data_IF_267941593506
#
_entry.id   IF_267941593506
#
_cell.length_a   1.000
_cell.length_b   1.000
_cell.length_c   1.000
_cell.angle_alpha   90.00
_cell.angle_beta   90.00
_cell.angle_gamma   90.00
#
_symmetry.space_group_name_H-M   'P 1'
#
loop_
_entity.id
_entity.type
_entity.pdbx_description
1 polymer ?
#
# COMPACT_ATOMS: atom_id res chain seq x y z
N UNK A 1 3.50 19.94 -0.55
CA UNK A 1 3.68 18.90 -1.15
C UNK A 1 2.51 18.13 -0.24
N UNK A 2 2.26 16.83 -0.95
CA UNK A 2 1.38 16.09 -0.68
C UNK A 2 1.94 14.45 -1.31
N UNK A 3 2.20 13.21 -0.65
CA UNK A 3 2.21 12.30 -0.76
C UNK A 3 1.42 10.90 -0.50
N UNK A 4 1.31 9.55 -1.58
CA UNK A 4 0.87 8.34 -1.07
C UNK A 4 1.98 7.72 -0.17
N UNK A 5 1.47 7.20 0.78
CA UNK A 5 2.33 6.30 1.53
C UNK A 5 1.27 4.94 1.33
N UNK A 6 2.16 3.15 1.17
CA UNK A 6 1.25 2.26 1.02
C UNK A 6 2.51 1.28 1.95
N UNK A 7 1.98 0.33 2.63
CA UNK A 7 1.98 -1.09 2.64
C UNK A 7 1.78 -1.66 1.55
N UNK A 8 2.84 -2.82 1.24
CA UNK A 8 2.00 -4.07 0.32
C UNK A 8 1.18 -4.85 0.89
N UNK A 9 2.09 -5.49 2.14
CA UNK A 9 1.26 -6.53 2.98
C UNK A 9 1.60 -5.64 4.52
N UNK A 10 0.32 -6.27 4.92
CA UNK A 10 0.43 -6.77 6.61
C UNK A 10 1.34 -7.83 7.08
N UNK A 11 1.74 -7.54 8.01
CA UNK A 11 2.54 -9.26 8.72
C UNK A 11 1.42 -10.26 9.30
N UNK A 12 0.58 -9.10 10.21
CA UNK A 12 -0.82 -9.58 11.27
C UNK A 12 -1.63 -9.72 10.34
N UNK A 13 -2.11 -9.65 9.44
CA UNK A 13 -3.49 -9.78 8.64
C UNK A 13 -2.69 -9.61 7.12
N UNK A 14 -3.96 -10.67 6.74
CA UNK A 14 -4.57 -10.70 5.33
C UNK A 14 -4.92 -9.18 4.92
N UNK A 15 -3.98 -8.50 4.47
CA UNK A 15 -5.01 -6.68 3.64
C UNK A 15 -3.38 -6.22 3.54
N UNK A 16 -3.67 -5.15 2.74
CA UNK A 16 -3.01 -4.25 2.67
C UNK A 16 -3.10 -2.55 3.27
N UNK A 17 -2.50 -1.40 3.28
CA UNK A 17 -3.09 -0.55 3.24
C UNK A 17 -2.35 1.26 2.40
N UNK A 18 -2.86 1.74 1.96
CA UNK A 18 -2.75 3.08 1.49
C UNK A 18 -3.17 4.33 2.26
N UNK A 19 -2.41 5.39 2.45
CA UNK A 19 -2.69 6.30 3.11
C UNK A 19 -2.04 8.01 2.22
N UNK A 20 -2.53 9.02 3.01
CA UNK A 20 -1.69 9.91 2.68
C UNK A 20 -1.22 10.86 3.63
N UNK A 21 0.57 11.46 3.11
CA UNK A 21 1.03 12.17 4.08
C UNK A 21 0.83 13.62 3.17
N UNK A 22 0.77 14.74 3.99
CA UNK A 22 0.47 15.83 4.10
C UNK A 22 2.21 16.69 4.53
N UNK A 23 3.12 17.69 3.82
CA UNK A 23 3.66 18.82 4.76
C UNK A 23 3.64 19.83 4.94
N UNK A 24 3.74 19.81 6.38
CA UNK A 24 2.96 20.87 6.84
C UNK A 24 4.25 21.67 7.94
N UNK A 25 4.96 22.39 7.91
CA UNK A 25 5.36 23.63 8.87
C UNK A 25 6.96 22.95 8.76
N UNK A 26 7.38 21.70 7.95
CA UNK A 26 8.31 21.33 7.65
C UNK A 26 8.59 19.60 8.27
N UNK A 27 7.56 19.55 8.19
CA UNK A 27 7.25 17.75 8.52
C UNK A 27 6.12 17.16 7.85
N UNK A 28 6.54 16.03 7.93
CA UNK A 28 5.20 15.11 7.27
C UNK A 28 4.36 14.74 8.24
N UNK A 29 2.78 14.77 8.05
CA UNK A 29 2.00 14.30 8.94
C UNK A 29 1.14 13.22 7.81
N UNK A 30 0.67 12.52 8.28
CA UNK A 30 -0.13 11.35 7.82
C UNK A 30 -1.35 11.51 8.20
N UNK A 31 -2.67 11.30 7.20
CA UNK A 31 -3.78 11.50 7.19
C UNK A 31 -4.62 10.34 6.43
N UNK A 32 -5.83 9.67 6.86
CA UNK A 32 -6.66 8.61 5.96
C UNK A 32 -7.09 9.48 4.65
N UNK A 33 -7.28 8.76 3.42
CA UNK A 33 -7.50 9.50 2.31
C UNK A 33 -8.63 9.40 2.36
N UNK A 34 -9.98 8.75 2.96
CA UNK A 34 -11.45 9.00 2.60
C UNK A 34 -11.89 9.32 4.17
N UNK A 35 -10.97 9.01 5.52
CA UNK A 35 -11.70 9.42 6.63
C UNK A 35 -10.79 10.29 7.68
N UNK A 36 -11.63 11.54 7.71
CA UNK A 36 -11.17 12.71 8.09
C UNK A 36 -11.41 12.42 9.71
N UNK A 37 -10.56 12.54 9.80
CA UNK A 37 -10.26 12.38 11.78
C UNK A 37 -9.92 14.08 12.28
N UNK A 38 -10.66 13.82 13.64
CA UNK A 38 -9.95 14.92 14.36
C UNK A 38 -8.31 16.13 14.37
N UNK A 39 -7.64 15.30 14.61
CA UNK A 39 -6.32 15.57 14.43
C UNK A 39 -5.29 14.83 12.80
N UNK A 40 -4.33 15.01 12.65
CA UNK A 40 -2.97 15.08 11.96
C UNK A 40 -2.37 14.05 12.39
N UNK A 41 -1.81 12.64 12.24
CA UNK A 41 -0.82 11.45 12.47
C UNK A 41 -2.34 10.41 13.36
N UNK A 42 -3.65 10.57 12.97
CA UNK A 42 -4.66 9.98 13.25
C UNK A 42 -5.04 8.76 12.24
N UNK A 43 -5.91 8.04 12.59
CA UNK A 43 -6.36 7.30 11.70
C UNK A 43 -6.56 5.51 12.22
N UNK A 44 -7.05 4.88 11.91
CA UNK A 44 -7.71 3.62 12.54
C UNK A 44 -6.78 2.34 12.22
N UNK A 45 -5.72 3.06 11.27
CA UNK A 45 -4.75 2.55 10.66
C UNK A 45 -3.05 2.36 11.97
N UNK A 46 -3.60 3.33 12.68
CA UNK A 46 -2.47 3.66 13.69
C UNK A 46 -1.81 2.43 14.46
N UNK A 47 -3.16 1.08 14.79
CA UNK A 47 -2.49 -0.13 15.79
C UNK A 47 -1.62 -0.90 13.83
N UNK A 48 -2.51 -1.32 12.97
CA UNK A 48 -1.91 -1.55 11.75
C UNK A 48 -0.41 -1.17 11.32
N UNK A 49 -0.32 0.12 11.47
CA UNK A 49 0.86 0.78 11.08
C UNK A 49 2.35 0.64 11.94
N UNK A 50 1.47 1.01 13.35
CA UNK A 50 2.96 0.53 14.49
C UNK A 50 3.44 -0.83 14.03
N UNK A 51 3.16 -1.79 13.56
CA UNK A 51 2.99 -3.16 13.41
C UNK A 51 3.52 -3.22 11.81
N UNK A 52 3.52 -2.46 11.20
CA UNK A 52 4.28 -2.73 9.85
C UNK A 52 5.28 -3.10 9.51
N UNK A 53 5.67 -4.32 8.53
CA UNK A 53 6.87 -4.52 7.78
C UNK A 53 7.58 -3.37 7.48
N UNK A 54 6.87 -2.77 6.23
CA UNK A 54 7.12 -2.01 5.17
C UNK A 54 6.45 -1.16 4.55
N UNK A 55 6.63 0.29 4.35
CA UNK A 55 5.85 1.43 4.18
C UNK A 55 6.95 2.31 3.18
N UNK A 56 6.15 2.46 1.78
CA UNK A 56 7.04 3.33 0.63
C UNK A 56 6.01 4.18 0.22
N UNK A 57 7.23 5.27 -0.44
CA UNK A 57 6.20 6.17 -1.38
C UNK A 57 6.88 6.38 -2.57
N UNK A 58 6.36 7.22 -3.55
CA UNK A 58 7.38 7.69 -4.30
C UNK A 58 7.13 8.84 -4.31
N UNK A 59 8.45 9.29 -5.04
CA UNK A 59 8.91 10.87 -4.90
C UNK A 59 9.14 10.97 -6.46
N UNK A 60 8.38 11.63 -7.18
CA UNK A 60 8.15 12.57 -8.95
C UNK A 60 9.50 12.90 -8.66
N UNK A 61 10.38 12.46 -9.53
CA UNK A 61 11.97 12.82 -9.92
C UNK A 61 13.29 12.41 -9.16
N UNK A 62 14.02 13.04 -9.12
CA UNK A 62 15.74 12.32 -8.40
C UNK A 62 15.46 12.68 -6.71
N UNK A 63 15.46 11.62 -6.02
CA UNK A 63 15.53 12.22 -4.46
C UNK A 63 17.05 12.05 -4.21
N UNK A 64 17.38 12.62 -3.16
CA UNK A 64 19.02 12.42 -2.58
C UNK A 64 19.06 12.29 -1.16
N UNK A 65 17.53 12.48 -0.32
CA UNK A 65 17.10 12.20 1.42
C UNK A 65 17.60 11.50 1.83
N UNK A 66 17.50 10.80 3.01
CA UNK A 66 18.59 10.29 3.86
C UNK A 66 17.38 8.64 4.05
N UNK A 67 16.95 8.63 3.43
CA UNK A 67 15.45 7.43 3.51
C UNK A 67 16.01 6.13 2.32
N UNK A 68 16.22 5.36 2.64
CA UNK A 68 16.35 3.86 2.33
C UNK A 68 15.90 3.78 0.54
N UNK A 69 16.66 3.83 -0.24
CA UNK A 69 15.95 3.98 -1.61
C UNK A 69 15.61 2.44 -1.91
N UNK A 70 14.15 2.39 -2.26
CA UNK A 70 13.77 1.08 -3.02
C UNK A 70 13.82 0.17 -4.29
N UNK A 71 13.21 1.47 -5.07
CA UNK A 71 13.57 1.19 -6.87
C UNK A 71 13.91 3.17 -7.31
N UNK A 72 14.37 2.87 -8.13
CA UNK A 72 14.78 4.52 -9.00
C UNK A 72 14.26 4.36 -10.76
N UNK A 73 13.70 4.52 -11.04
CA UNK A 73 13.01 4.91 -12.21
C UNK A 73 13.39 5.72 -12.96
N UNK A 74 13.52 6.46 -14.04
CA UNK A 74 13.06 7.73 -14.79
C UNK A 74 12.10 8.54 -14.63
N UNK A 75 11.09 8.46 -14.08
CA UNK A 75 10.07 9.28 -13.60
C UNK A 75 9.54 9.83 -11.92
N UNK A 76 10.36 8.47 -10.82
CA UNK A 76 10.59 8.33 -10.23
C UNK A 76 11.48 7.66 -9.35
N UNK A 77 11.86 7.92 -7.66
CA UNK A 77 11.90 7.43 -6.79
C UNK A 77 11.23 6.64 -5.40
N UNK A 78 11.19 5.31 -5.51
CA UNK A 78 10.39 4.80 -4.57
C UNK A 78 11.68 4.53 -3.28
N UNK A 79 11.04 5.46 -2.25
CA UNK A 79 11.95 5.53 -0.77
C UNK A 79 10.64 4.67 0.44
N UNK A 80 11.42 3.83 1.26
CA UNK A 80 10.99 3.31 2.07
C UNK A 80 10.93 4.55 3.79
N UNK A 81 9.54 4.49 4.26
CA UNK A 81 9.56 5.23 5.33
C UNK A 81 9.16 4.89 6.51
N UNK A 82 9.45 3.42 6.74
CA UNK A 82 8.59 2.66 7.39
C UNK A 82 8.95 3.16 9.09
N UNK A 83 10.39 4.45 9.11
CA UNK A 83 10.88 4.46 10.47
C UNK A 83 9.63 5.57 10.74
N UNK A 84 9.19 6.21 10.09
CA UNK A 84 8.24 7.13 10.69
C UNK A 84 6.75 6.31 11.10
N UNK A 85 6.32 4.97 11.21
CA UNK A 85 5.47 4.70 11.62
C UNK A 85 6.03 3.43 12.65
N UNK A 86 7.08 2.62 12.59
CA UNK A 86 6.69 1.16 13.00
C UNK A 86 8.31 1.38 14.03
N UNK A 87 8.34 0.65 15.13
CA UNK A 87 10.09 0.25 15.76
C UNK A 87 10.43 -0.40 14.52
N UNK A 88 11.64 0.33 13.63
CA UNK A 88 12.83 -0.52 12.85
C UNK A 88 13.78 -1.01 13.13
N UNK A 89 14.17 -1.81 12.14
CA UNK A 89 15.94 -1.97 12.27
C UNK A 89 15.97 -2.52 11.15
N UNK A 90 17.67 -2.48 10.30
CA UNK A 90 18.65 -2.74 8.92
C UNK A 90 18.72 -4.06 9.94
N UNK A 91 18.78 -4.50 8.62
CA UNK A 91 19.80 -6.29 8.57
C UNK A 91 20.10 -5.92 7.05
N UNK A 92 21.27 -6.58 6.93
CA UNK A 92 22.44 -6.77 5.88
C UNK A 92 22.12 -8.07 5.44
N UNK A 93 22.05 -8.42 4.07
CA UNK A 93 22.14 -9.58 3.39
C UNK A 93 23.08 -9.56 2.68
N UNK A 94 24.16 -11.05 3.06
CA UNK A 94 25.07 -11.54 2.20
C UNK A 94 24.88 -12.27 1.52
N UNK A 95 24.88 -12.85 -0.04
CA UNK A 95 24.91 -13.22 -0.81
C UNK A 95 26.20 -14.08 -1.18
N UNK A 96 26.19 -15.35 -1.12
CA UNK A 96 26.97 -16.46 -1.86
C UNK A 96 26.79 -17.35 -2.84
N UNK A 97 27.97 -17.57 -3.48
CA UNK A 97 27.96 -19.34 -4.17
C UNK A 97 28.30 -20.53 -2.72
N UNK A 98 27.50 -21.58 -3.60
CA UNK A 98 28.16 -22.66 -2.72
C UNK A 98 29.89 -22.95 -2.19
N UNK A 99 30.44 -21.95 -2.31
CA UNK A 99 32.03 -21.90 -2.09
C UNK A 99 31.97 -20.65 -1.12
N UNK A 100 31.17 -20.10 -0.75
CA UNK A 100 31.19 -18.91 0.01
C UNK A 100 31.87 -18.01 -0.74
N UNK A 101 31.99 -17.73 -1.46
CA UNK A 101 32.27 -16.36 -2.36
C UNK A 101 31.16 -15.67 -2.54
N UNK A 102 31.09 -13.78 -2.69
CA UNK A 102 30.36 -12.90 -2.52
C UNK A 102 29.81 -12.85 -4.23
N UNK A 103 28.11 -13.25 -4.31
CA UNK A 103 27.72 -12.84 -5.44
C UNK A 103 27.03 -11.56 -5.62
N UNK A 104 27.58 -10.92 -6.52
CA UNK A 104 27.21 -9.78 -7.35
C UNK A 104 26.03 -9.31 -8.09
N UNK A 105 25.39 -8.65 -7.65
CA UNK A 105 23.68 -8.33 -8.47
C UNK A 105 22.91 -9.71 -8.54
N UNK A 106 23.03 -10.74 -7.38
CA UNK A 106 22.05 -11.35 -7.22
C UNK A 106 20.79 -10.51 -6.94
N UNK A 107 20.09 -10.93 -7.35
CA UNK A 107 18.16 -10.70 -6.75
C UNK A 107 17.94 -11.12 -5.59
N UNK A 108 17.68 -10.42 -4.23
CA UNK A 108 17.36 -10.33 -2.96
C UNK A 108 15.86 -9.74 -2.70
N UNK A 109 14.48 -10.90 -2.32
CA UNK A 109 13.18 -10.61 -2.11
C UNK A 109 13.01 -10.67 -0.94
N UNK A 110 12.75 -10.02 -0.61
CA UNK A 110 12.07 -9.94 0.78
C UNK A 110 10.47 -9.98 1.20
N UNK A 111 10.44 -11.29 1.31
CA UNK A 111 9.05 -11.64 1.62
C UNK A 111 8.10 -11.42 2.85
N UNK A 112 6.89 -11.46 2.73
CA UNK A 112 5.93 -11.12 4.08
C UNK A 112 4.89 -12.70 3.99
N UNK A 113 4.96 -13.43 4.56
CA UNK A 113 3.69 -13.85 4.73
C UNK A 113 2.20 -13.18 5.11
N UNK A 114 1.61 -13.69 3.79
CA UNK A 114 0.30 -13.32 3.70
C UNK A 114 -1.03 -13.36 2.67
N UNK A 115 -1.73 -14.02 2.92
CA UNK A 115 -2.80 -14.65 1.64
C UNK A 115 -2.30 -16.06 1.69
N UNK A 116 -1.76 -16.83 2.67
CA UNK A 116 -1.00 -17.62 2.60
C UNK A 116 -0.50 -18.18 1.20
N UNK A 117 0.46 -17.10 1.28
CA UNK A 117 1.63 -17.18 0.25
C UNK A 117 2.77 -16.22 0.94
N UNK A 118 3.99 -16.35 0.28
CA UNK A 118 5.12 -15.26 0.54
C UNK A 118 5.11 -14.45 -0.56
N UNK A 119 4.73 -13.34 -0.39
CA UNK A 119 4.57 -12.20 -1.10
C UNK A 119 5.65 -11.07 -1.44
N UNK A 120 6.61 -11.07 -2.15
CA UNK A 120 7.91 -10.08 -2.23
C UNK A 120 7.20 -8.65 -2.11
N UNK A 121 7.97 -7.98 -0.96
CA UNK A 121 7.29 -6.74 -0.85
C UNK A 121 8.81 -5.56 -0.99
N UNK A 122 9.52 -6.47 -1.10
CA UNK A 122 11.26 -5.47 -1.63
C UNK A 122 11.94 -6.54 -2.57
N UNK A 123 12.56 -6.00 -3.27
CA UNK A 123 13.89 -6.36 -4.32
C UNK A 123 14.51 -5.58 -4.47
N UNK A 124 16.12 -6.20 -3.85
CA UNK A 124 17.45 -5.83 -4.21
C UNK A 124 18.26 -6.26 -4.95
N UNK A 125 19.21 -6.02 -5.40
CA UNK A 125 20.12 -6.38 -5.99
C UNK A 125 21.76 -6.25 -5.08
N UNK A 126 22.55 -7.52 -4.80
CA UNK A 126 23.64 -7.03 -4.56
C UNK A 126 24.86 -6.57 -5.20
N UNK A 127 25.14 -5.66 -3.91
CA UNK A 127 26.39 -4.98 -4.50
C UNK A 127 28.20 -5.95 -4.64
N UNK A 128 29.16 -5.39 -5.32
CA UNK A 128 30.04 -5.96 -5.65
C UNK A 128 30.79 -6.72 -4.18
N UNK A 129 30.44 -6.67 -3.36
CA UNK A 129 30.46 -7.55 -2.12
C UNK A 129 29.94 -8.67 -1.76
N UNK A 130 28.86 -8.84 -2.39
CA UNK A 130 27.47 -9.57 -2.89
C UNK A 130 26.28 -9.39 -1.75
N UNK A 131 26.62 -7.84 -1.46
CA UNK A 131 25.39 -7.68 -0.20
C UNK A 131 24.56 -6.46 -0.34
N UNK A 132 23.37 -6.78 -0.02
CA UNK A 132 22.35 -5.73 0.24
C UNK A 132 21.69 -5.89 1.36
N UNK A 133 21.02 -4.19 1.90
CA UNK A 133 20.23 -3.86 2.73
C UNK A 133 18.85 -3.32 2.83
N UNK A 134 18.28 -3.57 3.95
CA UNK A 134 17.02 -3.02 3.86
C UNK A 134 16.93 -3.13 5.27
N UNK A 135 15.61 -1.84 5.46
CA UNK A 135 15.15 -1.30 6.95
C UNK A 135 13.68 -1.75 6.71
N UNK A 136 13.28 -2.29 8.07
CA UNK A 136 11.78 -3.09 8.10
C UNK A 136 11.51 -3.42 9.03
N UNK A 137 10.08 -3.12 10.11
CA UNK A 137 9.39 -3.20 11.40
C UNK A 137 10.30 -4.78 11.80
N UNK A 138 10.46 -4.34 12.86
CA UNK A 138 11.00 -5.77 13.92
C UNK A 138 9.81 -7.09 14.06
N UNK A 139 9.78 -7.29 13.08
CA UNK A 139 9.20 -8.80 12.66
C UNK A 139 10.09 -9.70 11.93
N UNK A 140 9.57 -10.78 11.65
CA UNK A 140 10.57 -11.90 10.68
C UNK A 140 9.58 -11.41 9.00
N UNK A 141 10.61 -11.79 7.99
CA UNK A 141 10.55 -12.04 6.41
C UNK A 141 11.37 -13.30 6.28
N UNK A 142 10.89 -13.63 5.15
CA UNK A 142 11.69 -15.33 4.26
C UNK A 142 12.46 -13.92 3.27
N UNK A 143 13.50 -13.78 3.30
CA UNK A 143 14.42 -13.23 2.66
C UNK A 143 15.11 -14.43 1.59
N UNK A 144 15.01 -14.21 -0.11
CA UNK A 144 15.08 -15.08 -0.94
C UNK A 144 15.96 -14.16 -1.83
N UNK A 145 16.92 -15.33 -1.65
CA UNK A 145 17.87 -15.29 -3.13
C UNK A 145 18.17 -15.62 -4.20
N UNK A 146 18.47 -15.34 -5.44
CA UNK A 146 18.81 -15.83 -6.09
C UNK A 146 19.41 -15.35 -7.27
N UNK A 147 20.27 -15.86 -8.31
CA UNK A 147 21.20 -15.60 -9.50
C UNK A 147 21.40 -17.00 -10.72
N UNK A 148 20.96 -16.89 -11.92
CA UNK A 148 21.88 -18.08 -12.56
C UNK A 148 21.00 -19.23 -12.50
N UNK A 149 19.77 -19.03 -11.74
CA UNK A 149 19.20 -20.32 -11.63
C UNK A 149 19.79 -21.02 -10.58
N UNK A 150 20.20 -20.62 -10.04
CA UNK A 150 20.37 -20.80 -8.47
C UNK A 150 19.93 -20.10 -7.80
N UNK A 151 19.22 -20.58 -6.26
CA UNK A 151 18.52 -20.12 -4.97
C UNK A 151 19.15 -19.94 -3.35
N UNK A 152 18.58 -19.93 -2.93
CA UNK A 152 19.17 -20.11 -1.01
C UNK A 152 17.70 -18.75 -0.35
N UNK A 153 17.79 -19.07 0.56
CA UNK A 153 16.73 -18.25 1.55
C UNK A 153 16.83 -18.67 2.95
N UNK A 154 16.55 -17.41 3.95
CA UNK A 154 16.52 -17.75 4.89
C UNK A 154 15.73 -16.91 5.94
N UNK A 155 14.97 -17.30 6.49
CA UNK A 155 14.53 -16.47 7.62
C UNK A 155 15.48 -15.35 8.13
N UNK A 156 14.93 -14.00 8.13
CA UNK A 156 15.54 -13.12 8.86
C UNK A 156 14.09 -12.11 10.00
N UNK A 157 15.21 -12.00 11.06
CA UNK A 157 14.36 -11.77 12.26
C UNK A 157 14.76 -9.78 12.51
N UNK A 158 14.15 -8.81 11.53
CA UNK A 158 14.42 -7.93 12.08
C UNK A 158 14.79 -7.48 13.90
N UNK A 159 15.74 -6.44 13.43
CA UNK A 159 16.08 -6.24 15.39
C UNK A 159 16.81 -6.81 15.97
N UNK A 160 16.98 -8.42 15.30
CA UNK A 160 17.41 -9.24 16.18
C UNK A 160 18.96 -9.93 15.06
N UNK A 161 18.95 -10.32 13.94
CA UNK A 161 19.60 -10.41 13.00
C UNK A 161 20.20 -9.25 11.98
N UNK A 162 21.47 -8.89 12.68
CA UNK A 162 21.95 -7.56 12.02
C UNK A 162 22.20 -8.42 10.76
N UNK A 163 23.15 -8.85 10.50
CA UNK A 163 23.64 -9.47 9.10
C UNK A 163 23.36 -11.03 8.85
N UNK A 164 22.64 -11.49 7.52
CA UNK A 164 22.70 -12.36 7.58
C UNK A 164 22.72 -13.44 6.28
N UNK A 165 23.93 -14.71 6.22
CA UNK A 165 24.62 -14.84 4.75
C UNK A 165 23.62 -15.97 4.30
N UNK A 166 23.27 -15.82 3.03
CA UNK A 166 22.52 -16.76 2.37
C UNK A 166 23.58 -17.26 1.05
N UNK A 167 23.60 -18.84 0.90
CA UNK A 167 24.14 -19.25 -0.22
C UNK A 167 23.15 -19.53 -1.00
N UNK A 168 23.82 -19.64 -2.54
CA UNK A 168 23.16 -20.09 -3.26
C UNK A 168 23.72 -21.76 -3.93
N UNK A 169 23.18 -22.20 -2.96
CA UNK A 169 23.69 -23.64 -2.88
C UNK A 169 21.82 -25.01 -3.80
N UNK A 170 20.97 -24.20 -4.18
CA UNK A 170 19.61 -24.93 -3.99
C UNK A 170 19.13 -24.27 -6.04
N UNK A 171 18.66 -25.35 -6.24
CA UNK A 171 18.49 -25.46 -8.18
C UNK A 171 17.04 -25.63 -7.73
N UNK A 172 16.28 -24.96 -9.10
CA UNK A 172 14.96 -25.90 -9.33
C UNK A 172 14.50 -27.09 -9.52
N UNK A 173 13.79 -27.56 -8.94
CA UNK A 173 13.36 -28.88 -8.57
C UNK A 173 14.00 -29.59 -6.97
N UNK A 174 14.66 -28.88 -6.90
CA UNK A 174 15.18 -29.44 -5.16
C UNK A 174 13.48 -29.35 -4.27
N UNK A 175 13.70 -30.28 -3.53
CA UNK A 175 12.82 -30.02 -2.65
C UNK A 175 12.46 -30.28 -1.31
N UNK A 176 11.90 -29.62 -0.21
CA UNK A 176 12.36 -29.29 0.66
C UNK A 176 11.30 -29.32 1.83
N UNK A 177 11.20 -30.00 3.01
CA UNK A 177 10.32 -29.31 3.82
C UNK A 177 10.60 -28.71 5.22
N UNK A 178 10.81 -27.53 5.38
CA UNK A 178 11.09 -26.42 6.51
C UNK A 178 9.79 -26.10 7.29
N UNK A 179 10.08 -26.35 8.72
CA UNK A 179 8.70 -25.41 9.53
C UNK A 179 9.85 -23.89 9.60
N UNK A 180 8.54 -22.90 9.52
CA UNK A 180 9.07 -21.39 8.91
C UNK A 180 7.99 -20.77 10.60
N UNK A 181 8.64 -20.34 11.38
CA UNK A 181 7.71 -19.64 12.54
C UNK A 181 8.28 -18.42 12.32
N UNK A 182 7.27 -17.56 11.30
CA UNK A 182 6.88 -16.22 10.91
C UNK A 182 5.95 -15.36 12.00
N UNK A 183 6.64 -14.46 12.78
CA UNK A 183 6.78 -13.40 14.08
C UNK A 183 6.37 -12.52 13.32
N UNK A 184 5.20 -11.34 13.47
CA UNK A 184 5.04 -10.39 13.40
C UNK A 184 5.59 -9.47 14.07
N UNK A 185 6.09 -7.92 13.81
CA UNK A 185 6.24 -6.64 15.22
C UNK A 185 5.06 -6.77 16.14
N UNK A 186 5.95 -6.50 17.03
CA UNK A 186 4.56 -6.30 18.44
C UNK A 186 3.88 -5.87 18.11
N UNK A 187 2.67 -5.91 18.85
CA UNK A 187 1.42 -5.13 18.97
C UNK A 187 1.17 -3.52 19.77
N UNK A 188 1.11 -2.78 19.27
CA UNK A 188 1.33 -1.79 19.59
C UNK A 188 0.73 -0.33 19.13
N UNK A 189 0.82 0.72 18.70
CA UNK A 189 0.23 1.84 18.27
C UNK A 189 1.15 3.37 18.42
N UNK A 190 0.33 3.87 17.31
CA UNK A 190 0.92 5.20 17.12
C UNK A 190 0.04 6.13 17.63
N UNK A 191 1.13 6.82 19.09
CA UNK A 191 0.05 7.69 19.96
C UNK A 191 -0.10 9.26 18.96
N UNK A 192 -1.47 9.37 19.24
CA UNK A 192 -2.65 10.21 19.02
C UNK A 192 -3.15 10.80 20.14
N UNK A 193 -2.98 12.22 20.28
CA UNK A 193 -3.74 13.14 21.49
C UNK A 193 -5.26 13.93 21.09
N UNK A 194 -6.59 13.62 21.43
CA UNK A 194 -7.43 14.45 20.59
C UNK A 194 -8.07 15.11 21.93
N UNK A 195 -8.48 16.59 21.79
CA UNK A 195 -9.10 17.18 22.66
C UNK A 195 -10.72 16.98 22.60
N UNK A 196 -11.75 17.31 23.57
CA UNK A 196 -13.04 17.28 23.55
C UNK A 196 -13.34 18.36 22.56
N UNK A 197 -12.74 19.25 22.47
CA UNK A 197 -13.09 20.47 21.56
C UNK A 197 -12.96 20.67 19.77
N UNK A 198 -11.92 19.32 19.66
CA UNK A 198 -10.91 18.88 18.36
C UNK A 198 -12.17 17.73 17.73
N UNK A 199 -12.68 17.00 18.86
CA UNK A 199 -13.75 15.91 18.44
C UNK A 199 -14.86 16.39 17.90
N UNK A 200 -15.47 17.34 18.81
CA UNK A 200 -16.80 18.42 18.89
C UNK A 200 -16.56 19.20 16.95
N UNK A 201 -15.20 19.41 16.82
CA UNK A 201 -15.65 20.21 15.83
C UNK A 201 -15.05 19.27 14.57
N UNK A 202 -14.65 17.85 14.44
CA UNK A 202 -14.50 16.90 13.86
C UNK A 202 -16.42 16.21 13.55
N UNK A 203 -16.94 16.25 14.70
CA UNK A 203 -18.13 15.52 14.62
C UNK A 203 -19.11 16.63 13.44
N UNK A 204 -18.88 17.92 13.63
CA UNK A 204 -20.13 18.86 13.04
C UNK A 204 -19.46 18.87 11.57
N UNK A 205 -17.91 18.94 11.19
CA UNK A 205 -17.43 18.70 10.15
C UNK A 205 -17.85 17.44 9.00
N UNK A 206 -18.40 16.46 9.72
CA UNK A 206 -18.29 15.58 9.31
C UNK A 206 -19.80 15.38 9.36
N UNK A 207 -20.78 15.82 9.26
CA UNK A 207 -22.22 16.48 9.05
C UNK A 207 -22.25 17.22 8.13
N UNK A 208 -21.77 18.20 8.06
CA UNK A 208 -21.54 19.45 6.85
C UNK A 208 -21.05 18.49 5.97
N UNK A 209 -19.72 17.88 5.73
CA UNK A 209 -20.00 16.33 4.34
C UNK A 209 -20.52 15.44 4.40
N UNK A 210 -21.28 15.16 5.26
CA UNK A 210 -22.62 14.22 4.50
C UNK A 210 -23.18 15.21 4.28
N UNK A 211 -23.97 15.99 4.48
CA UNK A 211 -24.91 16.90 4.16
C UNK A 211 -24.80 17.41 2.43
N UNK A 212 -23.58 17.76 1.91
CA UNK A 212 -22.87 17.42 0.90
C UNK A 212 -22.65 16.22 0.06
N UNK A 213 -22.64 15.05 0.55
CA UNK A 213 -22.78 14.03 -0.07
C UNK A 213 -24.04 13.60 -0.65
N UNK A 214 -24.98 13.73 0.33
CA UNK A 214 -26.65 13.20 0.23
C UNK A 214 -26.79 14.40 -0.93
N UNK A 215 -26.46 15.57 -0.90
CA UNK A 215 -27.13 16.29 -1.96
C UNK A 215 -26.85 16.05 -2.98
N UNK A 216 -25.52 15.69 -3.06
CA UNK A 216 -24.88 14.64 -4.49
C UNK A 216 -25.39 13.49 -4.75
N UNK A 217 -25.93 12.71 -3.72
CA UNK A 217 -26.43 11.52 -4.09
C UNK A 217 -27.62 11.48 -5.00
N UNK A 218 -28.26 12.58 -3.92
CA UNK A 218 -30.00 13.31 -4.35
C UNK A 218 -30.03 13.04 -5.85
N UNK A 219 -28.67 13.26 -6.76
CA UNK A 219 -29.02 13.47 -7.92
C UNK A 219 -28.54 12.24 -8.47
N UNK A 220 -28.24 11.10 -8.24
CA UNK A 220 -28.00 9.90 -8.60
C UNK A 220 -29.51 9.54 -9.22
N UNK A 221 -28.97 8.73 -10.14
CA UNK A 221 -29.79 7.75 -11.06
C UNK A 221 -30.97 7.36 -10.25
N UNK A 222 -32.20 6.77 -10.14
CA UNK A 222 -33.60 6.18 -9.43
C UNK A 222 -33.91 5.21 -10.56
N UNK A 223 -34.30 4.36 -10.73
CA UNK A 223 -34.70 3.45 -12.04
C UNK A 223 -35.91 3.83 -12.03
N UNK A 224 -37.17 4.95 -11.30
CA UNK A 224 -38.45 5.82 -11.43
C UNK A 224 -38.25 6.82 -11.93
N UNK A 225 -37.01 7.50 -12.07
CA UNK A 225 -36.96 8.70 -13.11
C UNK A 225 -36.14 8.37 -14.15
N UNK A 226 -35.15 7.66 -14.69
CA UNK A 226 -35.46 6.98 -15.93
C UNK A 226 -36.49 6.75 -16.56
N UNK A 227 -37.24 5.61 -15.86
CA UNK A 227 -38.44 5.58 -16.46
C UNK A 227 -39.40 6.02 -17.32
N UNK A 228 -39.34 6.98 -16.09
CA UNK A 228 -40.52 8.50 -16.53
C UNK A 228 -39.44 9.46 -17.47
N UNK A 229 -38.30 9.58 -17.76
CA UNK A 229 -37.90 10.26 -18.58
C UNK A 229 -37.92 9.65 -19.82
N UNK A 230 -37.86 8.29 -20.07
CA UNK A 230 -37.52 7.30 -21.10
C UNK A 230 -39.04 7.36 -21.64
N UNK A 231 -40.15 7.00 -21.40
CA UNK A 231 -41.39 7.20 -21.29
C UNK A 231 -41.50 9.38 -21.76
N UNK A 232 -41.50 9.65 -20.96
CA UNK A 232 -41.77 11.51 -21.99
C UNK A 232 -41.56 11.45 -23.22
N UNK A 233 -39.98 11.01 -23.20
CA UNK A 233 -38.60 11.25 -24.57
C UNK A 233 -39.21 9.42 -25.92
N UNK A 234 -40.01 9.20 -25.56
CA UNK A 234 -40.90 8.13 -26.11
C UNK A 234 -39.23 7.06 -26.22
N UNK A 235 -38.59 6.71 -25.16
CA UNK A 235 -36.97 5.74 -25.78
C UNK A 235 -37.57 4.77 -25.17
N UNK A 236 -37.08 3.50 -25.84
CA UNK A 236 -37.56 2.13 -24.87
C UNK A 236 -36.50 2.28 -23.51
N UNK A 237 -37.08 1.91 -22.04
CA UNK A 237 -35.85 2.24 -21.17
C UNK A 237 -34.86 0.53 -21.64
N UNK A 238 -35.06 -0.52 -22.25
CA UNK A 238 -34.07 -1.38 -21.73
C UNK A 238 -33.11 -1.29 -22.81
N UNK A 239 -33.37 -0.21 -24.01
CA UNK A 239 -32.12 0.25 -24.71
C UNK A 239 -31.22 1.13 -24.13
N UNK A 240 -31.39 1.74 -22.61
CA UNK A 240 -30.74 2.57 -21.82
C UNK A 240 -30.20 2.00 -20.84
N UNK A 241 -30.31 0.44 -20.70
CA UNK A 241 -30.26 0.21 -18.82
C UNK A 241 -28.21 0.17 -19.06
N UNK A 242 -27.86 -0.67 -19.98
CA UNK A 242 -26.32 -0.45 -20.38
C UNK A 242 -25.50 1.18 -19.94
N UNK A 243 -25.90 1.94 -20.60
CA UNK A 243 -25.62 3.47 -20.21
C UNK A 243 -25.85 3.62 -19.00
N UNK A 244 -27.34 3.40 -18.46
CA UNK A 244 -27.69 3.62 -16.96
C UNK A 244 -26.54 3.18 -16.14
N UNK A 245 -25.97 1.76 -16.01
CA UNK A 245 -25.18 1.07 -15.57
C UNK A 245 -23.63 1.66 -15.40
N UNK A 246 -23.62 2.00 -16.63
CA UNK A 246 -22.24 2.12 -17.19
C UNK A 246 -21.74 3.53 -16.68
N UNK A 247 -22.67 4.83 -16.54
CA UNK A 247 -22.68 6.03 -15.85
C UNK A 247 -23.03 6.12 -14.20
N UNK A 248 -22.74 4.79 -13.54
CA UNK A 248 -22.62 4.46 -12.26
C UNK A 248 -23.65 5.26 -11.02
N UNK A 249 -24.94 5.92 -11.70
CA UNK A 249 -25.98 6.52 -11.30
C UNK A 249 -25.63 7.54 -11.43
N UNK A 250 -25.17 8.83 -12.17
CA UNK A 250 -24.89 9.87 -12.43
C UNK A 250 -25.84 10.66 -13.48
N UNK A 251 -27.01 10.74 -12.59
CA UNK A 251 -28.09 11.36 -13.07
C UNK A 251 -27.70 12.87 -14.12
N UNK A 252 -27.18 13.58 -14.29
CA UNK A 252 -26.56 14.52 -14.79
C UNK A 252 -26.41 13.77 -16.58
N UNK A 253 -25.14 13.07 -16.42
CA UNK A 253 -24.86 12.38 -17.20
C UNK A 253 -26.36 11.40 -18.41
N UNK A 254 -26.75 10.61 -17.60
CA UNK A 254 -27.95 9.90 -17.88
C UNK A 254 -29.25 10.67 -18.10
N UNK A 255 -29.61 11.80 -17.42
CA UNK A 255 -30.28 13.23 -18.30
C UNK A 255 -29.56 13.74 -19.52
N UNK A 256 -28.67 14.24 -19.53
CA UNK A 256 -27.98 14.52 -20.98
C UNK A 256 -28.46 13.76 -21.86
N UNK A 257 -27.70 12.19 -21.62
CA UNK A 257 -27.56 11.25 -22.93
C UNK A 257 -29.14 11.19 -23.35
N UNK A 258 -29.92 10.93 -22.69
CA UNK A 258 -31.74 10.52 -22.97
C UNK A 258 -32.06 11.62 -23.71
N UNK A 259 -31.60 13.05 -23.58
CA UNK A 259 -32.54 14.16 -24.38
C UNK A 259 -31.42 14.79 -25.82
N UNK A 260 -30.40 13.90 -25.67
CA UNK A 260 -29.42 13.96 -27.22
C UNK A 260 -29.52 13.29 -27.67
N UNK A 261 -30.27 11.71 -27.03
CA UNK A 261 -30.12 10.61 -28.43
C UNK A 261 -31.57 10.58 -28.86
N UNK A 262 -31.35 10.47 -30.20
CA UNK A 262 -32.91 10.99 -31.32
C UNK A 262 -33.55 9.78 -30.86
N UNK A 263 -34.95 9.89 -30.80
CA UNK A 263 -36.70 9.13 -30.78
C UNK A 263 -35.65 7.87 -31.89
N UNK A 264 -35.84 6.22 -31.61
CA UNK A 264 -35.88 5.75 -32.56
C UNK A 264 -34.71 4.81 -32.74
N UNK A 265 -33.58 5.50 -31.82
CA UNK A 265 -32.30 4.65 -32.26
C UNK A 265 -31.68 4.24 -30.90
#
# INVERSE_FOLDING_TARGET
>A
PARQVYTPRWAHTDDNHAWVEAWVNGKWYFLGACEPEPVLNLGWFNGPAYRGMLMHTKVFGKYNGPEDVMERTDGYTEINVIDNYAPSAKAVITVTDANGKPVKDALVEFKIYNYAEFNSVARKKTDADGKCSLSAGKGDMLVWASKDGKFGYSKVSFGKDGEVTIALNKKPGDVETIALDIIPPVDGSIPAEVTPEQKEANAKRLLEEDAIRNKYVATFYTEEKAEALAKELGIDPMKTEDFMIGSRGNWMEIEKFLRETPAGK
#
